data_IF_382506733978
#
_entry.id   IF_382506733978
#
_cell.length_a   1.000
_cell.length_b   1.000
_cell.length_c   1.000
_cell.angle_alpha   90.00
_cell.angle_beta   90.00
_cell.angle_gamma   90.00
#
_symmetry.space_group_name_H-M   'P 1'
#
loop_
_entity.id
_entity.type
_entity.pdbx_description
1 polymer ?
#
# COMPACT_ATOMS: atom_id res chain seq x y z
N UNK A 1 -54.02 -36.61 -30.07
CA UNK A 1 -54.41 -35.33 -29.31
C UNK A 1 -55.10 -35.64 -28.44
N UNK A 2 -54.43 -36.25 -27.25
CA UNK A 2 -54.76 -36.58 -26.21
C UNK A 2 -54.22 -37.01 -25.06
N UNK A 3 -53.17 -36.55 -24.87
CA UNK A 3 -51.60 -36.51 -24.18
C UNK A 3 -51.75 -34.72 -22.83
N UNK A 4 -51.59 -33.93 -23.85
CA UNK A 4 -51.70 -32.65 -23.57
C UNK A 4 -52.52 -31.85 -22.58
N UNK A 5 -53.52 -32.48 -22.98
CA UNK A 5 -54.86 -32.05 -21.76
C UNK A 5 -55.11 -32.59 -20.53
N UNK A 6 -53.93 -33.79 -19.80
CA UNK A 6 -54.43 -34.37 -18.68
C UNK A 6 -53.08 -33.74 -17.51
N UNK A 7 -52.11 -33.45 -18.14
CA UNK A 7 -51.26 -32.77 -17.67
C UNK A 7 -51.45 -31.13 -16.59
N UNK A 8 -52.46 -30.40 -18.07
CA UNK A 8 -52.78 -29.42 -17.58
C UNK A 8 -54.07 -29.05 -16.24
N UNK A 9 -54.77 -30.26 -16.54
CA UNK A 9 -56.21 -30.27 -15.25
C UNK A 9 -55.49 -30.80 -14.06
N UNK A 10 -54.50 -31.31 -13.69
CA UNK A 10 -54.29 -31.73 -12.62
C UNK A 10 -53.43 -30.70 -11.87
N UNK A 11 -53.02 -29.50 -12.69
CA UNK A 11 -52.10 -28.70 -12.10
C UNK A 11 -53.57 -27.69 -11.88
N UNK A 12 -54.28 -27.22 -12.33
CA UNK A 12 -55.38 -26.37 -12.05
C UNK A 12 -56.29 -26.96 -10.18
N UNK A 13 -56.22 -28.73 -10.77
CA UNK A 13 -57.02 -28.96 -9.49
C UNK A 13 -56.25 -28.57 -8.07
N UNK A 14 -55.00 -28.77 -8.42
CA UNK A 14 -54.05 -28.62 -6.75
C UNK A 14 -54.39 -27.41 -6.57
N UNK A 15 -54.31 -26.58 -7.51
CA UNK A 15 -54.53 -24.97 -7.16
C UNK A 15 -55.76 -24.29 -5.96
N UNK A 16 -56.71 -24.82 -6.48
CA UNK A 16 -58.29 -24.70 -5.94
C UNK A 16 -58.29 -25.48 -4.46
N UNK A 17 -57.93 -26.02 -4.08
CA UNK A 17 -57.66 -26.84 -2.35
C UNK A 17 -56.70 -26.46 -1.53
N UNK A 18 -56.37 -25.04 -1.86
CA UNK A 18 -55.55 -24.57 -0.47
C UNK A 18 -56.00 -23.42 -0.42
N UNK A 19 -57.42 -22.73 -0.74
CA UNK A 19 -58.30 -21.44 -0.59
C UNK A 19 -59.35 -21.54 0.37
N UNK A 20 -60.17 -22.79 0.89
CA UNK A 20 -61.19 -23.05 1.85
C UNK A 20 -60.55 -24.08 2.81
N UNK A 21 -60.44 -22.93 4.45
CA UNK A 21 -60.82 -24.05 5.52
C UNK A 21 -60.35 -22.64 6.38
N UNK A 22 -61.22 -21.57 6.99
CA UNK A 22 -62.17 -21.90 7.62
C UNK A 22 -61.75 -21.95 9.19
N UNK A 23 -62.54 -20.83 9.63
CA UNK A 23 -62.55 -20.14 10.92
C UNK A 23 -63.79 -20.93 11.48
N UNK A 24 -63.90 -20.50 13.11
CA UNK A 24 -64.52 -20.50 14.08
C UNK A 24 -64.65 -21.67 15.20
N UNK A 25 -64.24 -21.32 16.72
CA UNK A 25 -64.84 -21.98 17.87
C UNK A 25 -64.51 -21.19 19.06
N UNK A 26 -65.29 -20.47 19.58
CA UNK A 26 -65.28 -20.11 20.91
C UNK A 26 -65.56 -20.86 21.87
N UNK A 27 -64.86 -20.67 23.08
CA UNK A 27 -65.22 -21.16 24.81
C UNK A 27 -64.35 -20.54 26.09
N UNK A 28 -64.72 -20.00 26.41
CA UNK A 28 -65.36 -20.05 27.95
C UNK A 28 -63.77 -19.65 28.79
N UNK A 29 -64.35 -18.63 29.42
CA UNK A 29 -63.73 -18.26 30.99
C UNK A 29 -62.27 -18.66 31.68
N UNK A 30 -62.05 -18.02 32.35
CA UNK A 30 -61.79 -17.67 33.84
C UNK A 30 -60.74 -16.59 34.65
N UNK A 31 -61.72 -15.66 35.33
CA UNK A 31 -60.99 -15.02 35.72
C UNK A 31 -60.13 -15.54 36.90
N UNK A 32 -58.79 -14.59 37.40
CA UNK A 32 -57.84 -15.19 37.60
C UNK A 32 -57.41 -13.92 38.87
N UNK A 33 -57.26 -13.81 40.22
CA UNK A 33 -57.32 -13.24 41.33
C UNK A 33 -55.46 -12.35 40.52
N UNK A 34 -55.47 -10.71 41.29
CA UNK A 34 -54.75 -10.30 41.60
C UNK A 34 -53.54 -10.38 42.09
N UNK A 35 -52.43 -11.15 42.24
CA UNK A 35 -51.33 -11.36 43.43
C UNK A 35 -50.74 -9.93 43.67
N UNK A 36 -50.72 -9.31 44.93
CA UNK A 36 -50.12 -7.81 45.09
C UNK A 36 -48.77 -7.47 45.19
N UNK A 37 -48.19 -8.48 44.52
CA UNK A 37 -46.29 -8.28 44.93
C UNK A 37 -45.99 -8.54 43.59
N UNK A 38 -46.47 -7.54 42.84
CA UNK A 38 -45.86 -7.49 41.39
C UNK A 38 -45.32 -6.05 41.61
N UNK A 39 -44.06 -5.61 41.09
CA UNK A 39 -43.49 -4.36 40.48
C UNK A 39 -43.98 -3.48 39.09
N UNK A 40 -43.66 -4.91 38.13
CA UNK A 40 -43.44 -4.70 36.82
C UNK A 40 -43.11 -6.31 36.35
N UNK A 41 -43.71 -5.93 34.63
CA UNK A 41 -43.95 -7.78 33.78
C UNK A 41 -42.60 -6.99 32.60
N UNK A 42 -42.10 -7.82 32.07
CA UNK A 42 -41.03 -7.80 31.35
C UNK A 42 -41.06 -8.78 30.63
N UNK A 43 -40.22 -8.77 29.34
CA UNK A 43 -39.64 -9.40 28.24
C UNK A 43 -38.35 -9.82 28.34
N UNK A 44 -38.11 -11.35 28.35
CA UNK A 44 -36.49 -11.92 28.71
C UNK A 44 -35.73 -11.77 27.35
N UNK A 45 -36.62 -11.59 26.05
CA UNK A 45 -35.47 -11.09 25.14
C UNK A 45 -35.60 -9.21 25.12
N UNK A 46 -36.25 -9.23 26.09
CA UNK A 46 -36.31 -7.03 26.10
C UNK A 46 -36.35 -6.66 26.90
N UNK A 47 -35.40 -6.40 27.91
CA UNK A 47 -35.55 -6.14 29.22
C UNK A 47 -36.02 -4.55 29.55
N UNK A 48 -35.80 -3.90 28.59
CA UNK A 48 -36.64 -2.30 28.29
C UNK A 48 -37.79 -2.33 28.33
N UNK A 49 -38.59 -3.22 28.25
CA UNK A 49 -39.74 -3.18 27.72
C UNK A 49 -40.30 -3.37 29.40
N UNK A 50 -41.29 -2.99 30.03
CA UNK A 50 -41.71 -2.74 31.53
C UNK A 50 -43.59 -2.27 30.94
N UNK A 51 -44.40 -3.09 31.42
CA UNK A 51 -45.56 -3.44 31.69
C UNK A 51 -46.30 -3.78 33.04
N UNK A 52 -47.49 -3.09 33.46
CA UNK A 52 -48.27 -2.61 34.38
C UNK A 52 -48.94 -4.45 34.93
N UNK A 53 -48.67 -4.93 33.66
CA UNK A 53 -49.98 -6.35 33.46
C UNK A 53 -49.93 -7.39 32.88
N UNK A 54 -50.01 -8.88 32.38
CA UNK A 54 -49.67 -9.77 32.35
C UNK A 54 -50.30 -9.09 30.92
N UNK A 55 -49.22 -9.71 29.73
CA UNK A 55 -49.61 -9.40 28.32
C UNK A 55 -48.59 -9.84 27.33
N UNK A 56 -48.46 -9.85 26.36
CA UNK A 56 -47.58 -10.39 24.90
C UNK A 56 -46.67 -8.88 24.63
N UNK A 57 -45.34 -9.31 24.95
CA UNK A 57 -44.28 -8.26 24.51
C UNK A 57 -44.31 -7.75 23.15
N UNK A 58 -44.73 -6.11 22.99
CA UNK A 58 -44.65 -5.68 21.89
C UNK A 58 -43.75 -5.92 20.74
N UNK A 59 -42.71 -6.21 21.14
CA UNK A 59 -41.54 -6.38 20.52
C UNK A 59 -41.64 -7.34 19.56
N UNK A 60 -41.81 -8.73 20.56
CA UNK A 60 -41.38 -10.26 19.92
C UNK A 60 -42.79 -10.96 20.15
N UNK A 61 -44.26 -10.80 20.46
CA UNK A 61 -45.08 -11.51 20.85
C UNK A 61 -44.67 -12.59 22.09
N UNK A 62 -43.65 -12.68 22.51
CA UNK A 62 -43.73 -13.94 23.95
C UNK A 62 -44.40 -13.03 25.25
N UNK A 63 -44.75 -13.85 25.82
CA UNK A 63 -45.23 -13.55 27.34
C UNK A 63 -44.58 -13.17 28.32
N UNK A 64 -45.05 -11.96 28.75
CA UNK A 64 -44.17 -11.05 29.86
C UNK A 64 -43.96 -11.96 31.15
N UNK A 65 -43.25 -11.59 31.66
CA UNK A 65 -42.84 -12.47 33.21
C UNK A 65 -42.42 -11.15 34.56
N UNK A 66 -43.30 -11.66 35.18
CA UNK A 66 -43.33 -10.42 36.44
C UNK A 66 -42.06 -10.62 37.46
N UNK A 67 -41.71 -9.32 37.47
CA UNK A 67 -40.92 -8.57 38.35
C UNK A 67 -40.89 -8.48 39.70
N UNK A 68 -40.46 -9.30 41.18
CA UNK A 68 -41.44 -8.82 42.55
C UNK A 68 -40.78 -7.87 43.05
N UNK A 69 -41.28 -6.90 43.54
CA UNK A 69 -40.31 -5.56 44.71
C UNK A 69 -39.53 -6.29 45.63
N UNK A 70 -38.17 -5.78 46.00
CA UNK A 70 -37.49 -6.28 46.89
C UNK A 70 -37.57 -5.25 48.40
N UNK A 71 -37.36 -5.78 49.08
CA UNK A 71 -38.21 -5.44 50.75
C UNK A 71 -36.55 -5.02 51.13
N UNK A 72 -36.64 -3.78 51.53
CA UNK A 72 -35.41 -2.87 51.97
C UNK A 72 -35.09 -3.61 53.77
N UNK A 73 -33.76 -3.84 54.24
CA UNK A 73 -33.16 -4.16 55.61
C UNK A 73 -31.75 -3.50 56.01
N UNK A 74 -31.48 -2.74 56.74
CA UNK A 74 -30.63 -1.61 56.86
C UNK A 74 -28.92 -1.34 57.27
N UNK A 75 -28.30 -1.00 57.44
CA UNK A 75 -27.29 -0.51 58.29
C UNK A 75 -25.82 -0.84 58.46
N UNK A 76 -24.87 -0.64 58.29
CA UNK A 76 -23.58 0.05 59.34
C UNK A 76 -22.33 -0.22 58.68
N UNK A 77 -21.70 0.90 59.03
CA UNK A 77 -20.58 1.13 59.05
C UNK A 77 -18.93 0.98 59.24
N UNK A 78 -17.75 0.90 58.18
CA UNK A 78 -16.34 0.88 58.83
C UNK A 78 -16.17 1.91 57.89
N UNK A 79 -14.91 2.56 58.47
CA UNK A 79 -13.92 3.57 57.76
C UNK A 79 -12.51 2.15 57.52
N UNK A 80 -12.01 2.31 56.46
CA UNK A 80 -10.11 3.10 56.65
C UNK A 80 -9.51 3.19 55.23
N UNK A 81 -9.07 4.58 55.03
CA UNK A 81 -8.12 5.01 53.63
C UNK A 81 -7.52 3.56 53.20
N UNK A 82 -6.58 3.96 52.43
CA UNK A 82 -5.95 5.59 51.59
C UNK A 82 -6.18 5.85 50.55
N UNK A 83 -5.76 7.06 50.29
CA UNK A 83 -5.35 7.75 48.54
C UNK A 83 -3.98 7.46 48.07
N UNK A 84 -4.25 7.28 46.68
CA UNK A 84 -3.12 7.43 46.25
C UNK A 84 -3.17 8.36 44.78
N UNK A 85 -2.45 9.40 44.55
CA UNK A 85 -2.68 10.48 43.56
C UNK A 85 -1.70 9.38 42.48
N UNK A 86 -2.70 10.06 41.00
CA UNK A 86 -1.66 9.77 39.59
C UNK A 86 -2.07 10.87 38.78
N UNK A 87 -2.07 12.03 39.07
CA UNK A 87 -1.78 13.15 37.66
C UNK A 87 -0.57 12.37 37.19
N UNK A 88 -0.82 11.95 35.81
CA UNK A 88 -0.20 12.94 34.77
C UNK A 88 0.00 12.43 33.14
N UNK A 89 -0.57 13.02 32.60
CA UNK A 89 0.06 13.75 31.37
C UNK A 89 -0.96 12.76 30.15
N UNK A 90 -1.25 14.04 29.13
CA UNK A 90 -0.98 13.84 27.86
C UNK A 90 -2.60 14.82 27.28
N UNK A 91 -1.89 16.11 26.57
CA UNK A 91 -0.84 16.57 25.50
C UNK A 91 -1.58 17.40 24.65
N UNK A 92 -0.46 18.45 24.49
CA UNK A 92 -0.95 19.59 22.97
C UNK A 92 -1.98 20.94 23.59
N UNK A 93 -1.03 21.95 23.33
CA UNK A 93 -1.48 23.51 22.89
C UNK A 93 -1.92 23.26 21.31
N UNK A 94 -2.71 24.22 21.43
CA UNK A 94 -2.37 25.12 19.83
C UNK A 94 -2.43 26.65 20.78
N UNK A 95 -1.57 27.55 19.44
CA UNK A 95 -1.45 28.72 19.61
C UNK A 95 -2.98 29.64 18.71
N UNK A 96 -3.44 30.73 19.27
CA UNK A 96 -3.99 31.55 18.76
C UNK A 96 -5.47 31.94 19.69
N UNK A 97 -4.92 33.08 19.97
CA UNK A 97 -6.36 34.01 20.06
C UNK A 97 -6.78 34.94 19.71
N UNK A 98 -7.38 35.27 18.59
CA UNK A 98 -7.39 36.69 17.92
C UNK A 98 -8.29 37.29 19.33
N UNK A 99 -8.92 38.15 19.68
CA UNK A 99 -9.64 39.11 20.62
C UNK A 99 -10.96 39.14 19.25
N UNK A 100 -12.13 38.76 19.90
CA UNK A 100 -12.92 39.72 19.57
C UNK A 100 -13.87 40.01 20.93
N UNK A 101 -13.93 41.08 20.98
CA UNK A 101 -15.35 41.30 22.34
C UNK A 101 -16.55 41.45 21.61
N UNK A 102 -17.67 40.55 22.39
CA UNK A 102 -18.65 40.49 22.27
C UNK A 102 -19.70 40.16 23.24
N UNK A 103 -20.67 41.33 23.64
CA UNK A 103 -21.14 41.39 24.22
C UNK A 103 -22.54 40.81 25.40
N UNK A 104 -22.24 41.13 27.08
CA UNK A 104 -23.41 40.86 28.09
C UNK A 104 -24.49 40.16 27.68
N UNK A 105 -25.15 39.34 27.87
CA UNK A 105 -26.51 39.08 28.37
C UNK A 105 -27.50 37.29 28.09
N UNK A 106 -27.11 36.76 28.64
CA UNK A 106 -28.14 35.71 28.58
C UNK A 106 -28.04 34.89 29.50
N UNK A 107 -28.92 33.67 30.07
CA UNK A 107 -29.07 33.20 31.54
C UNK A 107 -28.87 31.71 31.34
N UNK A 108 -28.04 31.67 32.51
CA UNK A 108 -27.62 30.05 33.24
C UNK A 108 -28.17 29.03 32.44
N UNK A 109 -26.76 27.84 31.78
CA UNK A 109 -26.90 27.09 31.46
C UNK A 109 -26.71 25.54 32.46
N UNK A 110 -27.29 25.40 33.54
CA UNK A 110 -26.95 24.15 34.60
C UNK A 110 -25.89 23.23 33.64
N UNK A 111 -25.23 22.84 34.98
CA UNK A 111 -24.10 22.12 34.78
C UNK A 111 -24.23 20.44 34.23
N UNK A 112 -23.77 20.41 33.01
CA UNK A 112 -23.65 19.36 32.33
C UNK A 112 -23.41 18.07 33.69
N UNK A 113 -24.34 17.40 33.82
CA UNK A 113 -24.23 15.99 34.72
C UNK A 113 -22.95 15.24 33.99
N UNK A 114 -21.79 15.14 34.95
CA UNK A 114 -20.90 14.22 34.66
C UNK A 114 -21.25 12.61 34.41
N UNK A 115 -20.75 12.22 33.60
CA UNK A 115 -21.22 10.30 33.68
C UNK A 115 -20.34 9.78 33.88
N UNK A 116 -20.27 9.50 35.11
CA UNK A 116 -19.85 8.85 36.12
C UNK A 116 -19.71 7.21 35.39
N UNK A 117 -18.29 6.83 34.84
CA UNK A 117 -18.44 5.70 34.25
C UNK A 117 -19.00 4.25 35.24
N UNK A 118 -19.77 3.37 34.04
CA UNK A 118 -19.97 2.15 34.73
C UNK A 118 -19.58 1.26 36.09
N UNK A 119 -19.71 1.76 37.42
CA UNK A 119 -19.43 0.80 37.83
C UNK A 119 -19.19 -0.85 37.86
N UNK A 120 -18.12 -1.68 37.65
CA UNK A 120 -17.98 -3.14 37.43
C UNK A 120 -18.93 -3.75 38.96
N UNK A 121 -19.93 -4.61 38.44
CA UNK A 121 -20.79 -4.97 39.55
C UNK A 121 -19.88 -6.52 39.43
N UNK A 122 -19.51 -7.04 40.77
CA UNK A 122 -19.22 -8.31 40.83
C UNK A 122 -20.60 -9.68 40.97
N UNK A 123 -20.76 -10.55 39.78
CA UNK A 123 -21.88 -11.45 39.81
C UNK A 123 -21.26 -13.06 39.86
N UNK A 124 -21.85 -14.06 41.00
CA UNK A 124 -21.33 -15.50 40.93
C UNK A 124 -22.25 -16.26 40.18
N UNK A 125 -21.71 -17.01 39.90
CA UNK A 125 -21.89 -17.87 38.85
C UNK A 125 -21.92 -19.97 39.30
N UNK A 126 -23.00 -20.60 39.25
CA UNK A 126 -23.17 -21.68 39.98
C UNK A 126 -21.62 -22.70 38.94
N UNK A 127 -21.22 -23.22 39.53
CA UNK A 127 -19.81 -24.13 38.87
C UNK A 127 -20.34 -25.36 37.92
N UNK A 128 -21.89 -25.70 37.82
CA UNK A 128 -22.30 -26.90 37.29
C UNK A 128 -22.90 -26.41 36.12
N UNK A 129 -23.32 -24.99 35.85
CA UNK A 129 -23.45 -24.02 35.45
C UNK A 129 -21.98 -23.51 34.63
N UNK A 130 -21.27 -23.26 35.23
CA UNK A 130 -19.67 -23.19 34.24
C UNK A 130 -19.34 -24.03 33.33
N UNK A 131 -19.34 -25.57 34.07
CA UNK A 131 -19.25 -26.79 33.55
C UNK A 131 -20.16 -26.72 32.22
N UNK A 132 -21.64 -27.04 32.70
CA UNK A 132 -22.81 -27.27 31.34
C UNK A 132 -22.16 -26.25 30.28
N UNK A 133 -22.06 -24.84 30.25
CA UNK A 133 -21.16 -24.26 28.96
C UNK A 133 -20.10 -24.30 28.55
N UNK A 134 -19.36 -25.12 29.30
CA UNK A 134 -17.33 -25.45 28.94
C UNK A 134 -16.75 -24.05 28.80
N UNK A 135 -17.06 -23.26 30.29
CA UNK A 135 -15.84 -22.46 30.71
C UNK A 135 -14.37 -22.63 30.62
N UNK A 136 -13.72 -21.74 29.87
CA UNK A 136 -12.38 -22.09 29.43
C UNK A 136 -11.53 -20.77 30.22
N UNK A 137 -10.48 -21.04 31.06
CA UNK A 137 -9.64 -20.24 31.60
C UNK A 137 -7.99 -20.23 31.19
N UNK A 138 -7.68 -18.67 30.88
CA UNK A 138 -6.15 -18.61 30.43
C UNK A 138 -5.51 -17.75 31.51
N UNK A 139 -4.33 -17.75 31.44
CA UNK A 139 -3.69 -17.02 33.13
C UNK A 139 -3.57 -15.62 32.09
N UNK A 140 -3.30 -14.61 32.31
CA UNK A 140 -3.18 -13.35 32.00
C UNK A 140 -1.66 -13.32 32.02
N UNK A 141 -1.12 -13.00 31.08
CA UNK A 141 0.28 -12.79 30.40
C UNK A 141 0.88 -11.78 29.42
N UNK A 142 1.37 -10.77 30.17
CA UNK A 142 2.33 -10.19 28.67
C UNK A 142 3.22 -10.49 28.14
N UNK A 143 2.86 -10.43 26.70
CA UNK A 143 3.22 -10.79 25.96
C UNK A 143 4.01 -9.97 24.56
N UNK A 144 4.52 -10.11 23.82
CA UNK A 144 4.91 -9.29 22.11
C UNK A 144 3.64 -9.78 21.66
N UNK A 145 3.04 -9.23 21.57
CA UNK A 145 2.02 -9.24 20.18
C UNK A 145 3.08 -9.41 18.49
N UNK A 146 2.64 -10.91 18.04
CA UNK A 146 3.59 -10.69 16.65
C UNK A 146 2.22 -10.69 15.55
N UNK A 147 1.85 -9.95 14.57
CA UNK A 147 1.50 -10.18 13.44
C UNK A 147 2.47 -10.82 12.15
N UNK A 148 1.96 -11.35 11.56
CA UNK A 148 2.96 -12.17 10.79
C UNK A 148 1.94 -11.35 9.46
N UNK A 149 2.49 -10.17 8.61
CA UNK A 149 1.43 -10.08 7.23
C UNK A 149 2.50 -10.75 6.00
N UNK A 150 1.51 -11.62 5.54
CA UNK A 150 2.50 -11.55 4.25
C UNK A 150 1.77 -10.95 2.70
N UNK A 151 2.77 -10.42 2.16
CA UNK A 151 2.57 -9.29 1.50
C UNK A 151 3.22 -9.84 0.03
N UNK A 152 3.17 -9.14 -1.24
CA UNK A 152 3.50 -9.38 -2.23
C UNK A 152 4.93 -8.35 -2.71
N UNK A 153 5.85 -8.80 -3.29
CA UNK A 153 6.99 -7.68 -3.69
C UNK A 153 6.76 -7.99 -4.94
N UNK A 154 8.14 -6.96 -5.69
CA UNK A 154 8.11 -6.29 -7.31
C UNK A 154 9.12 -6.82 -6.96
N UNK A 155 10.06 -7.36 -8.17
CA UNK A 155 11.71 -7.13 -8.52
C UNK A 155 11.76 -6.06 -9.32
N UNK A 156 12.65 -5.18 -8.80
CA UNK A 156 13.05 -4.17 -9.69
C UNK A 156 14.23 -3.98 -10.20
N UNK A 157 14.61 -3.32 -11.23
CA UNK A 157 16.02 -3.23 -11.48
C UNK A 157 16.99 -2.48 -10.36
N UNK A 158 18.07 -2.40 -10.22
CA UNK A 158 19.27 -1.62 -9.23
C UNK A 158 19.64 -1.16 -10.12
N UNK A 159 18.93 0.62 -9.16
CA UNK A 159 19.59 1.74 -10.29
C UNK A 159 20.65 1.81 -9.98
N UNK A 160 21.57 1.11 -9.18
CA UNK A 160 23.01 1.56 -8.77
C UNK A 160 23.56 1.08 -9.78
N UNK A 161 23.21 0.01 -10.32
CA UNK A 161 24.05 -0.45 -11.93
C UNK A 161 22.90 -0.63 -13.59
N UNK A 162 22.92 0.61 -13.25
CA UNK A 162 22.09 1.33 -14.56
C UNK A 162 22.85 2.13 -15.24
N UNK A 163 23.38 1.74 -16.68
CA UNK A 163 23.56 2.70 -16.98
C UNK A 163 23.37 2.80 -18.67
N UNK A 164 23.30 4.32 -19.15
CA UNK A 164 22.53 5.02 -20.11
C UNK A 164 24.10 5.19 -20.84
N UNK A 165 23.94 4.84 -22.12
CA UNK A 165 24.98 5.22 -23.40
C UNK A 165 24.21 6.10 -23.97
N UNK A 166 24.93 7.62 -24.15
CA UNK A 166 24.66 8.46 -24.79
C UNK A 166 25.45 8.62 -26.09
N UNK A 167 25.39 9.33 -27.17
CA UNK A 167 26.09 9.30 -28.17
C UNK A 167 26.56 10.68 -28.02
N UNK A 168 28.21 11.35 -27.75
CA UNK A 168 28.62 12.10 -27.94
C UNK A 168 29.17 13.39 -28.90
N UNK A 169 28.56 12.59 -30.25
CA UNK A 169 29.07 13.46 -31.57
C UNK A 169 27.70 12.70 -32.64
N UNK A 170 27.55 13.57 -33.64
CA UNK A 170 26.43 13.77 -34.34
C UNK A 170 26.91 12.37 -35.14
N UNK A 171 26.36 11.74 -36.01
CA UNK A 171 26.41 10.73 -36.61
C UNK A 171 25.00 9.73 -37.15
N UNK A 172 25.92 8.66 -37.83
CA UNK A 172 24.56 7.96 -38.51
C UNK A 172 24.99 6.40 -37.72
N UNK A 173 24.03 5.61 -37.28
CA UNK A 173 24.17 4.10 -36.58
C UNK A 173 24.91 3.71 -37.41
N UNK A 174 25.61 2.91 -38.19
CA UNK A 174 26.45 2.20 -39.40
C UNK A 174 25.74 0.36 -38.98
N UNK A 175 26.05 0.04 -37.99
CA UNK A 175 25.81 -1.25 -37.41
C UNK A 175 25.41 -1.24 -35.69
N UNK A 176 24.29 -2.34 -35.59
CA UNK A 176 23.81 -2.45 -34.27
C UNK A 176 24.20 -3.76 -34.32
N UNK A 177 24.92 -3.78 -32.72
CA UNK A 177 24.83 -5.53 -32.47
C UNK A 177 23.71 -6.02 -31.33
N UNK A 178 23.53 -5.02 -30.61
CA UNK A 178 22.76 -5.06 -29.42
C UNK A 178 21.05 -5.03 -30.20
N UNK A 179 20.40 -5.77 -30.32
CA UNK A 179 19.18 -5.32 -31.40
C UNK A 179 17.49 -5.12 -30.10
N UNK A 180 17.77 -6.17 -29.34
CA UNK A 180 17.32 -6.05 -28.08
C UNK A 180 16.92 -6.05 -26.98
N UNK A 181 15.30 -5.30 -26.42
CA UNK A 181 15.82 -5.82 -25.08
C UNK A 181 15.69 -6.92 -24.57
N UNK A 182 16.42 -7.33 -23.28
CA UNK A 182 16.80 -8.81 -22.45
C UNK A 182 17.82 -9.38 -23.24
N UNK A 183 18.57 -9.01 -24.43
CA UNK A 183 19.68 -9.55 -24.65
C UNK A 183 21.33 -9.38 -23.66
N UNK A 184 21.22 -10.20 -23.07
CA UNK A 184 22.95 -10.50 -22.52
C UNK A 184 24.27 -10.29 -23.30
N UNK A 185 25.09 -9.14 -22.50
CA UNK A 185 26.07 -8.72 -23.13
C UNK A 185 27.01 -8.65 -22.51
N UNK A 186 28.25 -9.46 -22.71
CA UNK A 186 29.81 -9.70 -22.18
C UNK A 186 30.37 -8.44 -21.94
N UNK A 187 31.31 -8.34 -20.58
CA UNK A 187 32.42 -7.34 -21.20
C UNK A 187 33.28 -6.66 -22.07
N UNK A 188 33.41 -5.93 -22.70
CA UNK A 188 33.74 -5.34 -24.01
C UNK A 188 33.30 -6.12 -25.13
N UNK A 189 32.37 -6.39 -24.99
CA UNK A 189 31.82 -6.71 -26.65
C UNK A 189 31.17 -5.49 -27.10
N UNK A 190 30.75 -5.41 -28.22
CA UNK A 190 30.20 -4.10 -28.94
C UNK A 190 28.97 -4.73 -29.24
N UNK A 191 28.46 -3.00 -28.83
CA UNK A 191 26.81 -2.97 -28.45
C UNK A 191 26.38 -2.21 -29.98
N UNK A 192 27.07 -1.15 -30.56
CA UNK A 192 26.81 -0.96 -31.78
C UNK A 192 28.04 -0.05 -32.40
N UNK A 193 28.18 0.66 -33.90
CA UNK A 193 29.10 1.01 -34.41
C UNK A 193 28.38 2.57 -35.08
N UNK A 194 28.77 3.88 -35.09
CA UNK A 194 28.54 4.99 -34.78
C UNK A 194 29.34 5.94 -36.02
N UNK A 195 29.23 5.85 -36.91
CA UNK A 195 29.77 6.79 -38.12
C UNK A 195 30.22 8.23 -37.86
N UNK A 196 30.85 8.97 -37.46
CA UNK A 196 30.60 10.47 -37.45
C UNK A 196 31.58 11.33 -38.15
N UNK A 197 31.06 12.00 -38.87
CA UNK A 197 32.32 13.03 -39.92
C UNK A 197 33.04 13.62 -38.97
N UNK A 198 32.41 14.58 -38.08
CA UNK A 198 33.68 15.38 -36.73
C UNK A 198 34.59 14.45 -36.19
N UNK A 199 34.16 12.89 -35.81
CA UNK A 199 35.15 12.20 -35.28
C UNK A 199 35.79 12.05 -35.89
N UNK A 200 35.94 11.17 -37.49
CA UNK A 200 37.12 11.11 -38.70
C UNK A 200 37.95 12.29 -38.95
N UNK A 201 36.98 13.63 -39.09
CA UNK A 201 37.93 14.24 -38.76
C UNK A 201 39.30 14.81 -38.04
N UNK A 202 38.49 15.07 -36.81
CA UNK A 202 39.74 14.93 -35.71
C UNK A 202 40.61 13.95 -35.32
N UNK A 203 40.07 12.28 -35.60
CA UNK A 203 40.72 11.25 -35.71
C UNK A 203 42.49 11.52 -36.90
N UNK A 204 41.85 12.16 -38.41
CA UNK A 204 42.92 12.27 -39.01
C UNK A 204 43.39 13.66 -39.07
N UNK A 205 43.33 14.42 -37.73
CA UNK A 205 44.29 15.74 -37.32
C UNK A 205 44.92 15.02 -36.41
N UNK A 206 44.44 13.76 -35.75
CA UNK A 206 45.23 14.00 -34.54
C UNK A 206 46.67 12.49 -35.39
N UNK A 207 46.51 11.78 -36.27
CA UNK A 207 47.73 11.34 -36.94
C UNK A 207 47.97 11.89 -37.52
N UNK A 208 48.20 13.50 -38.63
CA UNK A 208 48.78 14.62 -38.82
C UNK A 208 49.20 14.82 -38.04
N UNK A 209 49.11 14.90 -37.00
CA UNK A 209 49.68 15.89 -35.41
C UNK A 209 50.97 14.45 -35.29
N UNK A 210 50.71 13.23 -35.14
CA UNK A 210 51.60 12.51 -34.72
C UNK A 210 52.68 12.23 -36.33
N UNK A 211 52.47 12.40 -36.85
CA UNK A 211 53.48 11.93 -38.19
C UNK A 211 54.42 13.38 -38.09
N UNK A 212 53.57 14.79 -38.04
CA UNK A 212 54.70 16.07 -37.67
C UNK A 212 55.40 16.08 -36.75
N UNK A 213 55.33 15.05 -35.14
CA UNK A 213 56.10 14.73 -34.39
C UNK A 213 57.02 14.20 -35.05
N UNK A 214 57.05 12.97 -35.34
CA UNK A 214 57.58 12.29 -36.00
C UNK A 214 58.53 12.71 -37.17
N UNK A 215 58.53 13.53 -37.80
CA UNK A 215 59.01 13.93 -38.94
C UNK A 215 59.97 15.32 -38.25
N UNK A 216 59.88 15.41 -37.39
CA UNK A 216 60.46 16.34 -36.54
C UNK A 216 61.79 16.04 -36.15
N UNK A 217 62.89 16.77 -36.75
CA UNK A 217 64.47 16.17 -36.24
C UNK A 217 65.17 16.83 -35.41
N UNK A 218 64.52 17.78 -34.25
CA UNK A 218 65.13 18.31 -33.35
C UNK A 218 64.14 18.37 -31.82
N UNK A 219 64.82 18.18 -30.85
CA UNK A 219 63.96 18.00 -29.59
C UNK A 219 62.85 19.12 -29.17
N UNK A 220 62.79 20.35 -29.71
CA UNK A 220 62.39 21.99 -29.55
C UNK A 220 61.28 21.57 -30.58
N UNK A 221 61.48 20.98 -31.93
CA UNK A 221 60.82 20.86 -32.68
C UNK A 221 59.60 20.02 -32.61
N UNK A 222 59.52 19.21 -31.79
CA UNK A 222 58.80 18.05 -31.39
C UNK A 222 57.72 18.76 -30.15
N UNK A 223 58.10 20.02 -29.05
CA UNK A 223 57.48 20.75 -28.25
C UNK A 223 55.83 20.58 -28.78
N UNK A 224 55.94 21.88 -29.87
CA UNK A 224 55.05 22.36 -30.49
C UNK A 224 54.14 21.30 -31.29
N UNK A 225 54.47 20.38 -32.01
CA UNK A 225 53.19 18.90 -32.24
C UNK A 225 53.16 18.05 -31.01
N UNK A 226 53.61 18.29 -29.50
CA UNK A 226 53.43 17.46 -28.29
C UNK A 226 51.96 17.75 -27.97
N UNK A 227 51.75 19.37 -27.50
CA UNK A 227 51.08 19.97 -26.84
C UNK A 227 49.62 19.90 -27.76
N UNK A 228 50.19 20.21 -28.86
CA UNK A 228 48.96 19.31 -30.08
C UNK A 228 48.29 18.40 -30.33
N UNK A 229 48.87 17.54 -29.95
CA UNK A 229 48.65 16.26 -29.65
C UNK A 229 48.36 15.88 -28.00
N UNK A 230 48.16 16.38 -27.35
CA UNK A 230 47.81 16.22 -25.79
C UNK A 230 46.38 17.06 -25.80
N UNK A 231 46.02 17.92 -26.67
CA UNK A 231 44.89 18.37 -26.67
C UNK A 231 44.06 17.60 -27.91
N UNK A 232 44.43 17.53 -28.98
CA UNK A 232 43.33 16.74 -29.85
C UNK A 232 43.23 15.20 -28.76
N UNK A 233 44.01 14.56 -27.99
CA UNK A 233 43.54 13.38 -27.35
C UNK A 233 42.90 13.58 -26.24
N UNK A 234 42.81 14.68 -26.12
CA UNK A 234 41.60 15.36 -24.81
C UNK A 234 39.76 15.24 -25.78
N UNK A 235 40.19 15.73 -26.50
CA UNK A 235 39.19 16.09 -27.19
C UNK A 235 38.37 14.56 -27.96
N UNK A 236 39.51 13.99 -28.07
CA UNK A 236 39.12 12.14 -28.39
C UNK A 236 38.10 11.44 -27.19
N UNK A 237 39.26 11.85 -26.30
CA UNK A 237 38.64 11.46 -25.05
C UNK A 237 37.00 11.77 -24.51
N UNK A 238 37.24 13.12 -24.66
CA UNK A 238 35.76 13.85 -24.08
C UNK A 238 34.41 13.64 -25.40
N UNK A 239 34.85 12.85 -26.68
CA UNK A 239 34.13 12.08 -27.65
C UNK A 239 33.73 10.83 -27.04
N UNK A 240 34.17 10.22 -26.09
CA UNK A 240 34.29 8.82 -25.46
C UNK A 240 35.20 7.51 -26.05
N UNK A 241 36.43 8.39 -27.06
CA UNK A 241 36.62 7.22 -27.78
C UNK A 241 37.77 6.70 -26.19
N UNK A 242 37.92 5.34 -26.42
CA UNK A 242 38.59 5.04 -24.68
C UNK A 242 40.51 5.15 -25.08
N UNK A 243 40.82 5.14 -23.92
CA UNK A 243 42.63 5.10 -24.33
C UNK A 243 42.82 3.95 -24.88
N UNK A 244 42.59 2.25 -25.13
CA UNK A 244 42.76 1.22 -25.75
C UNK A 244 42.45 1.42 -27.63
N UNK A 245 41.38 2.23 -27.85
CA UNK A 245 41.05 2.99 -29.30
C UNK A 245 42.38 3.68 -29.46
N UNK A 246 42.42 4.79 -28.87
CA UNK A 246 43.46 5.84 -29.22
C UNK A 246 44.89 5.13 -28.96
N UNK A 247 45.48 4.57 -28.34
CA UNK A 247 46.84 3.43 -28.05
C UNK A 247 46.58 2.98 -30.14
N UNK A 248 45.85 2.26 -30.25
CA UNK A 248 45.47 1.91 -31.18
C UNK A 248 45.41 2.73 -32.23
N UNK A 249 45.09 3.52 -32.53
CA UNK A 249 45.64 5.02 -33.79
C UNK A 249 46.50 5.62 -34.03
N UNK A 250 47.51 5.75 -32.60
CA UNK A 250 48.78 5.98 -32.04
C UNK A 250 49.37 4.94 -33.06
N UNK A 251 49.58 3.72 -33.16
CA UNK A 251 50.48 2.60 -33.42
C UNK A 251 49.62 2.40 -35.09
N UNK A 252 48.44 2.61 -35.28
CA UNK A 252 47.78 2.33 -36.55
C UNK A 252 47.97 3.77 -37.48
N UNK A 253 48.35 4.29 -37.24
CA UNK A 253 47.88 5.72 -38.09
C UNK A 253 47.01 5.81 -38.84
N UNK A 254 46.09 5.34 -38.69
CA UNK A 254 44.97 4.88 -39.77
C UNK A 254 43.63 5.57 -39.03
N UNK A 255 43.12 6.66 -39.06
CA UNK A 255 41.99 6.89 -38.71
C UNK A 255 40.46 6.10 -38.97
N UNK A 256 39.86 5.86 -37.90
CA UNK A 256 38.13 5.02 -38.47
C UNK A 256 37.29 6.17 -39.04
N UNK A 257 36.66 5.62 -39.82
CA UNK A 257 34.98 5.89 -40.28
C UNK A 257 34.23 5.98 -38.86
N UNK A 258 34.74 4.74 -38.02
CA UNK A 258 33.47 4.23 -37.17
C UNK A 258 34.06 4.36 -35.85
N UNK A 259 32.91 5.00 -35.18
CA UNK A 259 33.05 4.20 -33.40
C UNK A 259 32.55 3.13 -33.29
N UNK A 260 33.11 1.98 -32.39
CA UNK A 260 32.51 1.19 -31.78
C UNK A 260 32.51 1.69 -30.44
N UNK A 261 30.94 1.28 -29.55
CA UNK A 261 30.90 1.54 -28.22
C UNK A 261 31.06 0.02 -27.91
N UNK A 262 31.90 0.17 -26.49
CA UNK A 262 32.25 -1.38 -25.91
C UNK A 262 31.17 -1.04 -24.75
N UNK A 263 30.94 -2.55 -24.34
CA UNK A 263 30.58 -2.53 -23.11
C UNK A 263 31.38 -2.64 -21.87
N UNK A 264 31.38 -1.69 -21.01
CA UNK A 264 32.71 -2.32 -19.90
C UNK A 264 32.49 -2.86 -18.71
N UNK A 265 31.01 -3.55 -18.57
CA UNK A 265 30.44 -4.79 -17.58
C UNK A 265 29.56 -5.84 -18.63
N UNK A 266 29.74 -6.68 -18.14
CA UNK A 266 29.02 -7.82 -18.35
C UNK A 266 27.19 -7.18 -17.95
N UNK A 267 25.70 -7.36 -18.53
CA UNK A 267 24.75 -6.82 -18.35
C UNK A 267 23.51 -7.13 -18.99
N UNK A 268 22.80 -6.78 -18.75
CA UNK A 268 21.69 -6.94 -19.66
C UNK A 268 20.75 -5.93 -20.00
N UNK A 269 20.43 -5.75 -21.48
CA UNK A 269 20.39 -4.51 -22.54
C UNK A 269 18.31 -4.04 -22.12
N UNK A 270 18.35 -3.24 -21.10
CA UNK A 270 17.05 -2.60 -21.06
C UNK A 270 16.41 -2.04 -22.42
N UNK A 271 16.94 -1.44 -22.92
CA UNK A 271 16.71 -0.85 -24.19
C UNK A 271 17.32 -0.51 -24.95
N UNK A 272 16.86 -0.67 -26.09
CA UNK A 272 17.83 0.17 -27.45
C UNK A 272 17.05 1.10 -28.55
N UNK A 273 16.78 2.24 -28.03
CA UNK A 273 15.71 3.43 -28.68
C UNK A 273 16.63 3.69 -30.07
N UNK A 274 17.73 3.33 -30.37
CA UNK A 274 17.91 3.73 -31.52
C UNK A 274 17.81 2.53 -33.18
N UNK A 275 17.36 2.97 -34.06
CA UNK A 275 17.94 2.08 -35.55
C UNK A 275 19.00 2.15 -36.28
N UNK A 276 19.05 1.15 -36.94
CA UNK A 276 20.47 0.68 -38.04
C UNK A 276 20.27 1.70 -38.87
N UNK A 277 20.98 2.60 -39.30
CA UNK A 277 21.12 3.80 -40.37
C UNK A 277 20.45 4.80 -40.16
N UNK A 278 19.64 5.22 -38.88
CA UNK A 278 19.09 6.50 -39.00
C UNK A 278 20.51 7.38 -38.02
N UNK A 279 20.01 8.87 -38.29
CA UNK A 279 20.86 9.49 -37.65
C UNK A 279 20.65 9.28 -35.97
N UNK A 280 21.67 9.87 -35.38
CA UNK A 280 21.98 10.34 -33.68
C UNK A 280 22.98 11.36 -33.65
N UNK A 281 22.00 12.53 -32.77
CA UNK A 281 22.51 13.69 -32.42
C UNK A 281 23.27 13.34 -30.66
N UNK A 282 24.28 14.38 -30.67
CA UNK A 282 24.78 14.21 -29.35
C UNK A 282 23.77 14.69 -28.23
N UNK A 283 23.70 13.91 -27.58
CA UNK A 283 22.71 13.06 -26.30
C UNK A 283 21.89 12.95 -26.61
N UNK A 284 21.21 11.86 -27.52
CA UNK A 284 20.34 11.19 -27.80
C UNK A 284 20.90 9.49 -27.04
N UNK A 285 19.69 9.02 -26.80
CA UNK A 285 20.23 7.84 -25.82
C UNK A 285 20.64 6.61 -26.64
N UNK A 286 21.73 6.01 -26.68
CA UNK A 286 22.19 4.99 -27.81
C UNK A 286 21.61 3.76 -27.43
N UNK A 287 22.05 3.00 -25.92
CA UNK A 287 21.67 2.03 -25.35
C UNK A 287 21.90 1.84 -23.46
N UNK A 288 20.41 1.28 -22.65
CA UNK A 288 20.65 1.07 -21.77
C UNK A 288 20.58 -0.19 -21.15
#
# INVERSE_FOLDING_TARGET
MTMKLFLQKTALLLMLAALLSGAASCSKNSATEKPSNIDYWTCTMHPSVREKGPGKCPICSMDLVPVMKESATPASSSKNAPRHDHAAMLAGKPTGSSEMQGMPGMPGMKGGVESKAPQTSEFVVPVERQQQIGVRYAKVERKPLRHTIRAVGLIAPDKTRNWQFVSRVDGYVQKLDVTAPGELVEKDAPLLSIYSPDLLTSEREFVELLRMRDQAKSKDARDTPQRLIDSAKRRLQLWNVTPQQISELEKTRKASDTLTLLSPFRGVVQSVPVEQGKSVKTGDLLVE
#
